data_IF_956957981589
#
_entry.id   IF_956957981589
#
_cell.length_a   1.000
_cell.length_b   1.000
_cell.length_c   1.000
_cell.angle_alpha   90.00
_cell.angle_beta   90.00
_cell.angle_gamma   90.00
#
_symmetry.space_group_name_H-M   'P 1'
#
loop_
_entity.id
_entity.type
_entity.pdbx_description
1 polymer ?
#
# COMPACT_ATOMS: atom_id res chain seq x y z
N UNK A 1 -7.10 -23.74 31.34
CA UNK A 1 -8.15 -22.84 31.33
C UNK A 1 -9.08 -22.95 30.46
N UNK A 2 -10.55 -23.27 30.75
CA UNK A 2 -11.33 -23.02 29.45
C UNK A 2 -11.54 -21.78 29.25
N UNK A 3 -11.50 -20.65 29.57
CA UNK A 3 -11.79 -19.13 29.46
C UNK A 3 -10.89 -17.95 29.40
N UNK A 4 -10.45 -17.07 28.42
CA UNK A 4 -9.32 -16.60 29.01
C UNK A 4 -9.62 -14.97 28.35
N UNK A 5 -9.95 -13.81 29.36
CA UNK A 5 -10.52 -12.61 28.75
C UNK A 5 -9.13 -11.51 28.65
N UNK A 6 -8.60 -11.03 27.54
CA UNK A 6 -8.01 -10.43 27.31
C UNK A 6 -8.68 -8.78 26.83
N UNK A 7 -8.08 -7.50 27.55
CA UNK A 7 -8.40 -6.43 26.75
C UNK A 7 -7.19 -6.33 25.63
N UNK A 8 -5.87 -6.55 25.49
CA UNK A 8 -5.35 -6.56 24.72
C UNK A 8 -4.39 -7.47 25.08
N UNK A 9 -3.75 -8.00 23.37
CA UNK A 9 -2.93 -9.41 23.31
C UNK A 9 -2.01 -8.67 22.32
N UNK A 10 -0.58 -9.15 22.32
CA UNK A 10 0.67 -9.48 21.49
C UNK A 10 0.33 -10.20 20.79
N UNK A 11 0.55 -10.95 19.55
CA UNK A 11 0.72 -12.38 19.27
C UNK A 11 1.51 -12.38 18.42
N UNK A 12 2.55 -13.47 18.21
CA UNK A 12 3.06 -13.30 16.98
C UNK A 12 2.38 -14.69 15.92
N UNK A 13 1.44 -15.13 16.65
CA UNK A 13 1.16 -16.50 15.90
C UNK A 13 0.10 -16.64 16.87
N UNK A 14 -1.49 -16.36 16.39
CA UNK A 14 -2.74 -16.87 16.62
C UNK A 14 -3.29 -18.26 15.89
N UNK A 15 -3.70 -19.22 16.73
CA UNK A 15 -4.32 -20.30 16.05
C UNK A 15 -5.75 -20.22 16.87
N UNK A 16 -6.98 -20.33 15.90
CA UNK A 16 -8.25 -20.34 15.80
C UNK A 16 -8.85 -21.43 14.97
N UNK A 17 -9.40 -22.54 15.91
CA UNK A 17 -10.22 -23.35 15.34
C UNK A 17 -9.24 -24.19 14.22
N UNK A 18 -8.11 -24.53 14.50
CA UNK A 18 -7.19 -24.95 13.53
C UNK A 18 -6.36 -24.01 12.75
N UNK A 19 -6.91 -22.82 12.62
CA UNK A 19 -7.05 -22.27 11.73
C UNK A 19 -5.49 -20.81 12.04
N UNK A 20 -4.47 -20.99 11.66
CA UNK A 20 -3.18 -20.16 12.40
C UNK A 20 -3.12 -19.07 11.51
N UNK A 21 -3.05 -17.98 12.15
CA UNK A 21 -2.98 -16.06 11.82
C UNK A 21 -1.76 -15.86 12.11
N UNK A 22 -0.93 -15.76 11.22
CA UNK A 22 0.48 -15.34 11.50
C UNK A 22 0.71 -14.64 10.40
N UNK A 23 1.27 -13.39 10.65
CA UNK A 23 1.12 -12.40 9.45
C UNK A 23 2.51 -12.92 8.77
N UNK A 24 2.90 -12.80 7.73
CA UNK A 24 4.03 -12.75 6.85
C UNK A 24 4.84 -11.96 6.84
N UNK A 25 6.31 -11.63 6.80
CA UNK A 25 7.36 -10.51 6.94
C UNK A 25 7.03 -9.38 5.81
N UNK A 26 7.34 -9.02 6.37
CA UNK A 26 6.96 -7.04 5.10
C UNK A 26 5.13 -6.92 5.03
N UNK A 27 4.20 -7.90 5.41
CA UNK A 27 3.09 -7.37 5.71
C UNK A 27 2.47 -5.91 6.11
N UNK A 28 1.67 -5.25 5.72
CA UNK A 28 1.17 -4.53 5.83
C UNK A 28 -0.27 -4.41 6.51
N UNK A 29 -0.34 -4.98 7.72
CA UNK A 29 -1.63 -5.60 8.30
C UNK A 29 -2.86 -4.45 8.85
N UNK A 30 -2.16 -3.66 9.13
CA UNK A 30 -3.10 -2.32 9.39
C UNK A 30 -2.61 -0.90 8.38
N UNK A 31 -4.43 -0.61 8.57
CA UNK A 31 -4.30 0.34 7.31
C UNK A 31 -3.49 1.46 7.66
N UNK A 32 -2.74 1.87 6.37
CA UNK A 32 -1.99 3.27 6.98
C UNK A 32 -2.50 4.46 5.50
N UNK A 33 -2.38 5.51 6.53
CA UNK A 33 -3.16 6.72 5.86
C UNK A 33 -2.19 7.75 5.16
N UNK A 34 -1.81 8.15 4.30
CA UNK A 34 -0.75 9.08 3.65
C UNK A 34 -1.73 10.48 3.07
N UNK A 35 -1.23 11.79 2.87
CA UNK A 35 -1.88 13.00 2.36
C UNK A 35 -0.66 12.72 1.22
N UNK A 36 -1.69 12.73 0.16
CA UNK A 36 -0.96 13.15 -0.99
C UNK A 36 -1.10 14.91 -1.67
N UNK A 37 0.11 14.88 -2.40
CA UNK A 37 0.07 16.67 -2.97
C UNK A 37 -0.87 16.67 -4.50
N UNK A 38 -1.29 17.24 -4.00
CA UNK A 38 -2.18 17.92 -5.60
C UNK A 38 -0.80 18.56 -6.77
N UNK A 39 -0.84 17.81 -7.61
CA UNK A 39 0.21 18.27 -8.94
C UNK A 39 1.65 17.86 -8.77
N UNK A 40 1.86 16.28 -7.85
CA UNK A 40 3.09 15.84 -7.89
C UNK A 40 3.28 15.77 -9.26
N UNK A 41 4.10 15.84 -9.94
CA UNK A 41 4.39 16.41 -11.32
C UNK A 41 5.65 14.90 -11.48
N UNK A 42 6.55 14.50 -10.78
CA UNK A 42 7.36 13.72 -10.30
C UNK A 42 7.30 12.72 -9.54
N UNK A 43 7.78 11.42 -9.16
CA UNK A 43 7.33 10.54 -8.57
C UNK A 43 7.83 10.96 -7.11
N UNK A 44 7.56 10.90 -6.38
CA UNK A 44 6.94 10.84 -4.55
C UNK A 44 7.31 10.04 -3.75
N UNK A 45 7.45 9.81 -2.91
CA UNK A 45 7.69 8.35 -1.95
C UNK A 45 6.18 8.83 -1.19
N UNK A 46 5.17 7.34 -1.39
CA UNK A 46 4.62 7.42 -0.22
C UNK A 46 4.67 6.62 0.95
N UNK A 47 4.77 7.51 1.76
CA UNK A 47 5.61 7.72 3.66
C UNK A 47 5.09 5.86 3.79
N UNK A 48 5.97 4.95 4.71
CA UNK A 48 5.49 3.47 5.14
C UNK A 48 5.28 2.49 3.78
N UNK A 49 4.92 2.90 2.75
CA UNK A 49 4.51 2.07 1.80
C UNK A 49 5.93 1.69 0.69
N UNK A 50 6.77 0.90 1.66
CA UNK A 50 7.69 -0.06 1.35
C UNK A 50 8.11 -1.13 1.64
N UNK A 51 8.52 -1.90 0.77
CA UNK A 51 8.71 -3.51 0.92
C UNK A 51 10.07 -3.89 0.94
N UNK A 52 10.89 -4.75 1.76
CA UNK A 52 12.46 -4.81 1.84
C UNK A 52 12.96 -6.06 1.16
N UNK A 53 13.98 -6.75 1.24
CA UNK A 53 14.39 -8.10 0.20
C UNK A 53 14.22 -8.96 0.59
N UNK A 54 13.04 -9.29 1.94
CA UNK A 54 12.82 -10.29 2.18
C UNK A 54 11.15 -10.53 1.58
N UNK A 55 10.91 -9.69 1.01
CA UNK A 55 9.50 -9.94 0.44
C UNK A 55 9.58 -10.32 -1.10
N UNK A 56 8.87 -11.61 -1.22
CA UNK A 56 9.49 -11.93 -2.86
C UNK A 56 7.94 -11.01 -3.44
N UNK A 57 7.00 -11.02 -3.02
CA UNK A 57 5.80 -10.63 -3.77
C UNK A 57 4.87 -9.91 -2.92
N UNK A 58 3.82 -8.98 -3.43
CA UNK A 58 2.93 -8.67 -2.56
C UNK A 58 1.63 -8.06 -3.41
N UNK A 59 0.39 -8.01 -2.62
CA UNK A 59 -0.42 -7.68 -3.14
C UNK A 59 -1.02 -6.22 -2.13
N UNK A 60 -1.50 -4.95 -2.44
CA UNK A 60 -1.89 -3.86 -2.27
C UNK A 60 -2.93 -3.25 -2.50
N UNK A 61 -4.16 -3.05 -1.44
CA UNK A 61 -5.06 -2.27 -1.87
C UNK A 61 -5.14 -0.85 -1.54
N UNK A 62 -5.48 0.18 -2.28
CA UNK A 62 -4.70 1.61 -2.32
C UNK A 62 -6.42 2.42 -2.34
N UNK A 63 -7.12 3.17 -1.43
CA UNK A 63 -8.30 3.19 -1.47
C UNK A 63 -7.57 5.08 -1.79
N UNK A 64 -8.19 5.84 -3.36
CA UNK A 64 -7.58 7.03 -3.16
C UNK A 64 -9.11 7.85 -2.75
N UNK A 65 -8.86 8.81 -2.33
CA UNK A 65 -10.00 9.51 -2.26
C UNK A 65 -9.86 11.57 -1.94
N UNK A 66 -10.02 12.13 -3.41
CA UNK A 66 -9.78 13.26 -3.52
C UNK A 66 -10.93 14.33 -3.10
N UNK A 67 -10.65 15.13 -2.26
CA UNK A 67 -12.19 16.74 -2.34
C UNK A 67 -11.61 17.46 -2.95
N UNK A 68 -12.53 18.40 -3.14
CA UNK A 68 -12.51 19.45 -4.03
C UNK A 68 -13.69 20.70 -3.00
N UNK A 69 -13.71 21.77 -3.26
CA UNK A 69 -14.33 22.64 -2.49
C UNK A 69 -15.86 22.68 -3.19
N UNK A 70 -16.50 23.07 -1.73
CA UNK A 70 -18.06 22.57 -2.01
C UNK A 70 -18.77 21.18 -2.74
N UNK A 71 -17.79 20.22 -2.83
CA UNK A 71 -17.81 18.76 -3.53
C UNK A 71 -18.17 18.70 -4.85
N UNK A 72 -17.41 19.69 -6.12
CA UNK A 72 -17.81 20.14 -6.98
C UNK A 72 -17.28 18.97 -8.44
N UNK A 73 -16.01 18.27 -7.44
CA UNK A 73 -15.09 17.60 -8.43
C UNK A 73 -14.04 16.84 -7.82
N UNK A 74 -15.25 15.98 -6.56
CA UNK A 74 -14.60 15.24 -5.77
C UNK A 74 -14.34 13.83 -6.95
N UNK A 75 -13.17 12.81 -7.05
CA UNK A 75 -12.78 11.80 -7.08
C UNK A 75 -12.57 10.56 -6.27
N UNK A 76 -12.71 9.54 -6.36
CA UNK A 76 -12.84 8.16 -5.64
C UNK A 76 -12.57 7.15 -6.41
N UNK A 77 -11.20 6.10 -5.97
CA UNK A 77 -11.05 5.05 -6.89
C UNK A 77 -10.05 4.24 -5.75
N UNK A 78 -10.09 2.93 -6.11
CA UNK A 78 -9.37 1.88 -5.55
C UNK A 78 -8.44 1.17 -6.47
N UNK A 79 -7.61 1.09 -5.74
CA UNK A 79 -6.19 0.32 -6.24
C UNK A 79 -6.21 -0.73 -5.78
N UNK A 80 -5.70 -1.59 -7.02
CA UNK A 80 -4.77 -3.02 -6.87
C UNK A 80 -3.37 -2.88 -7.35
N UNK A 81 -2.38 -3.00 -6.53
CA UNK A 81 -0.83 -3.14 -6.61
C UNK A 81 -0.40 -4.34 -6.81
N UNK A 82 -0.17 -4.99 -7.54
CA UNK A 82 0.48 -6.35 -7.44
C UNK A 82 2.45 -5.73 -7.83
N UNK A 83 3.27 -6.45 -6.72
CA UNK A 83 4.63 -6.02 -7.29
C UNK A 83 4.99 -7.52 -7.11
N UNK A 84 6.36 -7.59 -7.58
CA UNK A 84 7.49 -8.92 -7.06
C UNK A 84 8.78 -8.41 -7.36
N UNK A 85 9.52 -8.85 -6.51
CA UNK A 85 10.99 -8.74 -6.86
C UNK A 85 11.75 -10.18 -7.45
N UNK A 86 12.16 -9.42 -8.47
CA UNK A 86 12.79 -10.39 -9.47
C UNK A 86 14.77 -10.80 -9.27
N UNK A 87 14.79 -11.04 -8.24
CA UNK A 87 16.28 -10.92 -7.65
C UNK A 87 16.29 -12.61 -6.73
N UNK A 88 17.62 -12.89 -6.87
CA UNK A 88 17.61 -14.54 -6.04
C UNK A 88 17.30 -13.39 -4.48
N UNK A 89 17.75 -14.66 -3.47
CA UNK A 89 17.43 -14.28 -2.13
C UNK A 89 19.09 -13.65 -1.61
N UNK A 90 18.51 -12.33 -0.93
CA UNK A 90 19.96 -11.99 -0.48
C UNK A 90 20.91 -10.96 -1.24
N UNK A 91 20.06 -10.65 -2.93
CA UNK A 91 20.83 -9.86 -3.97
C UNK A 91 20.86 -7.93 -3.30
N UNK A 92 22.03 -7.77 -3.55
CA UNK A 92 21.86 -6.27 -2.81
C UNK A 92 21.00 -4.93 -3.96
N UNK A 93 20.60 -5.66 -5.17
CA UNK A 93 19.84 -5.49 -6.14
C UNK A 93 18.97 -5.76 -6.44
N UNK A 94 17.57 -5.55 -5.83
CA UNK A 94 16.29 -5.80 -5.74
C UNK A 94 15.76 -5.20 -7.32
N UNK A 95 15.10 -6.44 -8.12
CA UNK A 95 14.53 -5.90 -9.52
C UNK A 95 13.18 -5.84 -9.33
N UNK A 96 12.63 -5.11 -8.66
CA UNK A 96 11.18 -4.51 -8.15
C UNK A 96 10.51 -4.20 -9.62
N UNK A 97 9.16 -5.05 -10.12
CA UNK A 97 8.33 -4.39 -10.74
C UNK A 97 6.97 -4.59 -10.67
N UNK A 98 6.19 -3.42 -10.69
CA UNK A 98 4.72 -3.31 -10.40
C UNK A 98 3.82 -3.20 -11.87
N UNK A 99 2.32 -3.58 -11.33
CA UNK A 99 1.63 -3.75 -12.31
C UNK A 99 0.30 -3.05 -11.80
N UNK A 100 0.03 -1.79 -11.92
CA UNK A 100 -1.16 -1.16 -10.84
C UNK A 100 -2.58 -1.22 -11.93
N UNK A 101 -3.66 -1.60 -11.54
CA UNK A 101 -4.71 -1.44 -11.61
C UNK A 101 -6.39 -0.53 -10.91
N UNK A 102 -6.91 0.18 -11.37
CA UNK A 102 -7.84 1.09 -10.40
C UNK A 102 -9.52 0.44 -10.74
N UNK A 103 -10.28 0.62 -10.27
CA UNK A 103 -11.52 0.57 -10.34
C UNK A 103 -12.14 2.53 -9.91
N UNK A 104 -13.27 2.83 -9.97
CA UNK A 104 -13.89 4.42 -10.16
C UNK A 104 -13.12 5.47 -10.88
N UNK A 105 -13.47 6.23 -10.43
CA UNK A 105 -13.06 7.96 -10.78
C UNK A 105 -11.72 7.55 -11.78
N UNK A 106 -11.31 8.42 -12.60
CA UNK A 106 -9.64 8.81 -13.11
C UNK A 106 -9.02 9.59 -12.19
N UNK A 107 -8.47 9.79 -10.92
CA UNK A 107 -8.12 10.50 -10.49
C UNK A 107 -6.96 11.02 -10.45
N UNK A 108 -6.34 10.53 -11.95
CA UNK A 108 -5.05 11.29 -12.15
C UNK A 108 -3.33 11.03 -10.79
N UNK A 109 -4.04 9.90 -10.54
CA UNK A 109 -2.91 9.48 -9.58
C UNK A 109 -2.08 8.34 -9.98
N UNK A 110 -1.00 7.97 -10.23
CA UNK A 110 -0.24 6.98 -10.96
C UNK A 110 1.03 6.55 -9.79
N UNK A 111 0.71 5.17 -9.49
CA UNK A 111 1.59 4.32 -9.06
C UNK A 111 2.69 3.89 -9.43
N UNK A 112 4.26 3.68 -8.82
CA UNK A 112 5.35 3.25 -9.24
C UNK A 112 6.19 2.88 -7.99
N UNK A 113 7.05 1.77 -8.64
CA UNK A 113 8.03 0.97 -7.20
C UNK A 113 9.58 1.74 -7.95
N UNK A 114 10.02 2.27 -7.10
CA UNK A 114 11.70 2.52 -7.38
C UNK A 114 12.19 0.46 -7.60
N UNK A 115 12.64 0.14 -8.25
CA UNK A 115 13.37 -1.10 -8.74
C UNK A 115 14.39 -1.34 -7.89
N UNK A 116 15.32 -0.65 -6.73
CA UNK A 116 15.87 -1.14 -6.32
C UNK A 116 15.62 -1.16 -5.07
N UNK A 117 15.02 0.35 -4.11
CA UNK A 117 14.51 0.03 -3.17
C UNK A 117 13.17 -0.36 -2.15
N UNK A 118 12.16 -0.74 -3.46
CA UNK A 118 10.71 -1.20 -3.11
C UNK A 118 10.10 -0.27 -2.08
N UNK A 119 10.29 1.27 -2.44
CA UNK A 119 9.25 2.05 -2.30
C UNK A 119 8.28 2.30 -3.53
N UNK A 120 7.55 2.83 -2.99
CA UNK A 120 6.09 2.77 -3.68
C UNK A 120 5.76 4.41 -3.64
N UNK A 121 6.12 4.75 -5.08
CA UNK A 121 6.05 6.21 -5.07
C UNK A 121 4.65 6.50 -5.95
N UNK A 122 4.40 8.07 -6.10
CA UNK A 122 2.91 8.14 -7.11
C UNK A 122 3.26 9.49 -7.59
N UNK A 123 2.80 9.94 -8.52
CA UNK A 123 2.68 11.44 -9.28
C UNK A 123 0.96 11.47 -9.43
N UNK A 124 0.78 12.85 -9.39
CA UNK A 124 -0.89 13.19 -9.25
C UNK A 124 -1.00 14.29 -10.33
N UNK A 125 -2.85 14.51 -10.54
CA UNK A 125 -2.26 15.52 -11.35
C UNK A 125 -2.83 16.42 -10.81
N UNK A 126 -3.00 17.61 -11.68
CA UNK A 126 -3.57 18.89 -10.90
C UNK A 126 -5.07 18.73 -10.47
N UNK A 127 -5.61 18.95 -9.46
CA UNK A 127 -6.98 18.48 -9.75
C UNK A 127 -7.32 20.22 -8.87
N UNK A 128 -8.69 20.85 -9.19
CA UNK A 128 -9.25 22.07 -9.04
C UNK A 128 -10.64 22.20 -9.05
N UNK A 129 -11.01 22.65 -7.53
CA UNK A 129 -10.53 23.34 -6.78
C UNK A 129 -10.54 22.42 -5.21
N UNK A 130 -8.32 22.05 -5.79
CA UNK A 130 -8.08 20.89 -4.36
C UNK A 130 -8.34 21.09 -3.10
N UNK A 131 -8.74 20.49 -2.30
CA UNK A 131 -9.14 20.26 -0.63
C UNK A 131 -8.12 19.60 -0.14
N UNK A 132 -7.97 18.05 -0.57
CA UNK A 132 -7.31 17.24 -0.38
C UNK A 132 -7.05 15.91 -1.08
N UNK A 133 -6.09 15.36 -0.69
CA UNK A 133 -5.97 13.94 -1.19
C UNK A 133 -5.83 12.84 -0.24
N UNK A 134 -6.39 11.52 -0.05
CA UNK A 134 -6.16 10.93 0.86
C UNK A 134 -6.15 9.68 0.66
N UNK A 135 -4.90 8.98 0.77
CA UNK A 135 -4.74 7.65 0.45
C UNK A 135 -4.66 6.74 1.40
N UNK A 136 -5.35 5.46 1.46
CA UNK A 136 -5.12 4.48 3.07
C UNK A 136 -4.61 3.20 2.14
N UNK A 137 -4.29 2.40 2.50
CA UNK A 137 -3.85 0.96 2.45
C UNK A 137 -3.52 0.10 3.06
N UNK A 138 -3.24 -1.16 2.76
CA UNK A 138 -2.69 -2.32 3.27
C UNK A 138 -2.17 -3.24 2.34
N UNK A 139 -1.09 -4.31 2.68
CA UNK A 139 -0.44 -4.94 2.21
C UNK A 139 -0.66 -6.38 2.80
N UNK A 140 -0.81 -7.52 1.64
CA UNK A 140 -0.41 -9.35 1.95
C UNK A 140 1.03 -9.44 0.93
N UNK A 141 2.04 -10.17 1.33
CA UNK A 141 3.52 -10.01 1.09
C UNK A 141 3.22 -12.04 0.79
N UNK A 142 4.15 -12.03 0.43
CA UNK A 142 5.05 -13.67 0.23
C UNK A 142 6.27 -12.86 0.48
N UNK A 143 7.11 -14.38 0.83
CA UNK A 143 8.72 -14.47 1.51
C UNK A 143 9.72 -14.60 0.35
N UNK A 144 10.66 -14.40 0.10
CA UNK A 144 11.61 -15.13 -0.47
C UNK A 144 12.49 -16.12 -0.30
#
# INVERSE_FOLDING_TARGET
IANAYLNTATVGSLVVNNVNITPSAGDIGQEVSFAAANNQSSPADVTDFIFDTSVRAFTAQVSVTILTTGDTNNKFAYFTLQGIQKSPAGSPTPGWVLNSRYIGDNTGVVFSIDATSGQIKYTSSNISPFVSDTMKFYARTTTV
#
